data_IF_061898194091
#
_entry.id   IF_061898194091
#
_cell.length_a   1.000
_cell.length_b   1.000
_cell.length_c   1.000
_cell.angle_alpha   90.00
_cell.angle_beta   90.00
_cell.angle_gamma   90.00
#
_symmetry.space_group_name_H-M   'P 1'
#
loop_
_entity.id
_entity.type
_entity.pdbx_description
1 polymer ?
#
# COMPACT_ATOMS: atom_id res chain seq x y z
N UNK A 1 -12.83 -0.97 11.48
CA UNK A 1 -11.21 -1.07 11.10
C UNK A 1 -11.49 -0.83 9.27
N UNK A 2 -10.77 0.28 9.25
CA UNK A 2 -10.69 0.37 7.02
C UNK A 2 -9.19 -0.68 6.84
N UNK A 3 -9.39 -0.92 5.70
CA UNK A 3 -8.15 -2.05 4.94
C UNK A 3 -7.94 -0.91 4.07
N UNK A 4 -6.93 0.15 3.79
CA UNK A 4 -6.54 0.75 2.87
C UNK A 4 -5.70 -0.40 1.38
N UNK A 5 -6.57 -0.36 0.49
CA UNK A 5 -5.54 -1.37 -0.66
C UNK A 5 -5.22 -0.14 -1.68
N UNK A 6 -3.86 -0.09 -1.71
CA UNK A 6 -3.46 0.36 -2.81
C UNK A 6 -2.26 -0.33 -3.86
N UNK A 7 -2.64 -0.06 -5.05
CA UNK A 7 -1.90 -1.11 -6.09
C UNK A 7 -0.86 -0.34 -6.69
N UNK A 8 0.65 -0.71 -6.28
CA UNK A 8 1.48 0.66 -7.24
C UNK A 8 1.92 -0.40 -7.75
N UNK A 9 3.03 0.44 -9.11
CA UNK A 9 3.85 0.01 -9.86
C UNK A 9 4.74 1.07 -10.72
N UNK A 10 5.81 1.41 -10.70
CA UNK A 10 6.97 2.19 -10.85
C UNK A 10 6.44 4.04 -10.64
N UNK A 11 6.33 3.98 -9.14
CA UNK A 11 5.85 5.07 -8.41
C UNK A 11 6.03 5.63 -7.41
N UNK A 12 8.00 5.97 -8.50
CA UNK A 12 8.68 6.47 -7.35
C UNK A 12 8.47 8.07 -7.82
N UNK A 13 8.92 8.53 -6.46
CA UNK A 13 8.55 9.93 -6.28
C UNK A 13 7.17 10.56 -5.95
N UNK A 14 6.19 9.60 -6.23
CA UNK A 14 4.98 9.60 -5.51
C UNK A 14 4.54 8.67 -4.34
N UNK A 15 4.83 7.65 -3.97
CA UNK A 15 4.81 6.85 -3.70
C UNK A 15 4.77 7.28 -2.02
N UNK A 16 6.07 7.94 -1.80
CA UNK A 16 6.55 8.38 -0.66
C UNK A 16 5.88 9.56 0.00
N UNK A 17 4.97 10.66 -0.86
CA UNK A 17 4.32 11.54 -0.88
C UNK A 17 3.21 11.26 -0.06
N UNK A 18 2.67 10.20 -0.67
CA UNK A 18 1.35 9.22 -0.35
C UNK A 18 1.45 8.45 1.27
N UNK A 19 2.19 7.97 1.23
CA UNK A 19 2.75 7.49 2.83
C UNK A 19 2.10 8.09 3.50
N UNK A 20 3.58 9.83 2.94
CA UNK A 20 3.55 10.86 4.35
C UNK A 20 2.23 11.25 4.85
N UNK A 21 1.49 11.36 3.91
CA UNK A 21 -0.11 11.95 3.96
C UNK A 21 -0.99 11.07 4.00
N UNK A 22 -0.83 9.39 4.54
CA UNK A 22 -1.87 8.83 4.74
C UNK A 22 -1.24 8.39 6.44
N UNK A 23 0.43 8.45 6.93
CA UNK A 23 0.57 8.51 8.30
C UNK A 23 0.24 9.63 9.03
N UNK A 24 -0.42 11.11 8.67
CA UNK A 24 -1.22 12.32 9.06
C UNK A 24 -2.83 11.51 9.63
N UNK A 25 -3.39 10.59 8.52
CA UNK A 25 -5.00 10.15 8.80
C UNK A 25 -5.05 9.25 10.34
N UNK A 26 -5.42 9.95 11.02
CA UNK A 26 -6.28 9.69 12.33
C UNK A 26 -7.14 8.37 11.97
N UNK A 27 -7.66 7.64 12.94
CA UNK A 27 -7.99 6.54 12.96
C UNK A 27 -7.41 4.96 13.12
N UNK A 28 -8.20 3.89 13.16
CA UNK A 28 -8.00 2.73 12.71
C UNK A 28 -7.94 2.17 11.91
N UNK A 29 -6.66 1.58 10.97
CA UNK A 29 -6.53 1.11 9.53
C UNK A 29 -5.50 0.18 9.35
N UNK A 30 -5.50 -0.53 8.63
CA UNK A 30 -4.26 -1.09 7.96
C UNK A 30 -4.15 -1.11 6.46
N UNK A 31 -2.92 -0.51 6.06
CA UNK A 31 -2.44 -0.26 4.70
C UNK A 31 -1.63 -1.18 4.24
N UNK A 32 -2.60 -1.81 3.07
CA UNK A 32 -1.96 -2.99 1.90
C UNK A 32 -1.47 -2.41 0.80
N UNK A 33 -0.17 -2.53 0.51
CA UNK A 33 0.57 -1.96 -0.65
C UNK A 33 1.03 -3.18 -1.80
N UNK A 34 0.51 -3.27 -2.64
CA UNK A 34 0.53 -4.57 -3.61
C UNK A 34 1.24 -3.86 -4.72
N UNK A 35 2.01 -3.91 -5.16
CA UNK A 35 2.74 -4.39 -6.06
C UNK A 35 3.22 -4.98 -7.18
N UNK A 36 3.03 -4.33 -8.32
CA UNK A 36 3.09 -4.74 -9.54
C UNK A 36 4.26 -5.22 -10.29
N UNK A 37 5.19 -5.43 -9.94
CA UNK A 37 6.60 -5.70 -10.19
C UNK A 37 6.84 -4.35 -10.62
N UNK A 38 7.47 -3.46 -9.66
CA UNK A 38 8.10 -2.29 -9.95
C UNK A 38 9.73 -2.84 -10.70
N UNK A 39 10.10 -1.72 -11.04
CA UNK A 39 11.38 -1.73 -11.76
C UNK A 39 12.44 -0.58 -11.61
N UNK A 40 11.85 0.31 -10.45
CA UNK A 40 12.06 2.20 -10.43
C UNK A 40 12.52 2.02 -8.50
N UNK A 41 12.91 3.20 -8.02
CA UNK A 41 12.87 3.17 -6.67
C UNK A 41 11.73 3.00 -5.94
N UNK A 42 10.47 2.60 -6.56
CA UNK A 42 9.32 2.68 -5.54
C UNK A 42 9.20 1.83 -4.27
N UNK A 43 10.01 0.35 -4.59
CA UNK A 43 10.23 -0.29 -3.75
C UNK A 43 10.89 0.25 -2.20
N UNK A 44 12.22 0.88 -2.76
CA UNK A 44 12.98 1.90 -1.66
C UNK A 44 12.25 2.83 -0.94
N UNK A 45 11.78 3.53 -1.36
CA UNK A 45 11.04 4.67 -0.83
C UNK A 45 9.85 3.65 0.20
N UNK A 46 9.02 2.86 -0.15
CA UNK A 46 8.26 2.06 0.77
C UNK A 46 9.12 1.54 1.85
N UNK A 47 10.30 0.96 2.01
CA UNK A 47 10.86 0.22 2.64
C UNK A 47 11.56 1.49 3.60
N UNK A 48 11.53 2.39 3.11
CA UNK A 48 12.42 3.79 3.91
C UNK A 48 11.12 4.28 4.82
N UNK A 49 9.58 4.07 4.97
CA UNK A 49 8.71 4.77 5.08
C UNK A 49 8.33 3.46 5.85
N UNK A 50 8.24 2.39 5.70
CA UNK A 50 7.88 1.52 6.72
C UNK A 50 7.62 1.39 7.81
N UNK A 51 8.43 1.94 8.87
CA UNK A 51 8.52 1.59 10.22
C UNK A 51 8.07 3.18 10.51
N UNK A 52 7.33 3.97 9.86
CA UNK A 52 6.75 5.46 10.42
C UNK A 52 5.08 4.62 10.58
N UNK A 53 4.80 3.74 9.90
CA UNK A 53 3.46 2.81 10.18
C UNK A 53 3.04 1.56 11.50
N UNK A 54 4.41 2.10 11.99
CA UNK A 54 3.97 1.41 13.59
C UNK A 54 3.80 -0.66 13.13
N UNK A 55 3.90 -0.92 12.37
CA UNK A 55 3.54 -2.06 11.24
C UNK A 55 2.30 -2.02 10.58
N UNK A 56 1.57 -1.10 10.54
CA UNK A 56 0.21 -0.96 10.16
C UNK A 56 0.19 -0.99 8.36
N UNK A 57 1.37 -1.18 8.01
CA UNK A 57 2.12 -1.29 6.65
C UNK A 57 2.42 -2.76 6.17
N UNK A 58 1.13 -3.21 5.76
CA UNK A 58 2.06 -4.41 4.86
C UNK A 58 2.24 -4.22 3.00
N UNK A 59 3.35 -4.82 2.73
CA UNK A 59 3.74 -4.79 1.11
C UNK A 59 3.75 -6.26 0.51
N UNK A 60 2.79 -6.57 -0.32
CA UNK A 60 3.13 -7.60 -0.95
C UNK A 60 3.48 -7.49 -2.87
N UNK A 61 3.51 -8.55 -3.19
CA UNK A 61 3.26 -8.33 -4.53
C UNK A 61 2.61 -9.11 -5.25
N UNK A 62 2.38 -9.15 -6.85
CA UNK A 62 1.37 -9.71 -7.58
C UNK A 62 2.06 -9.25 -9.08
N UNK A 63 1.38 -10.17 -10.23
CA UNK A 63 1.61 -10.13 -11.51
C UNK A 63 1.00 -8.36 -11.85
N UNK A 64 1.83 -7.73 -12.67
CA UNK A 64 1.06 -6.18 -13.68
C UNK A 64 -0.67 -6.62 -13.55
N UNK A 65 -1.38 -5.51 -12.93
CA UNK A 65 -2.61 -5.62 -13.24
C UNK A 65 -3.50 -5.05 -12.37
N UNK A 66 -3.87 -3.31 -12.41
CA UNK A 66 -4.83 -3.09 -11.50
C UNK A 66 -5.74 -3.92 -10.75
N UNK A 67 -6.65 -4.80 -11.57
CA UNK A 67 -7.72 -5.39 -10.54
C UNK A 67 -7.23 -6.41 -10.17
N UNK A 68 -5.61 -7.34 -10.49
CA UNK A 68 -5.08 -8.38 -9.63
C UNK A 68 -4.73 -7.82 -8.52
N UNK A 69 -3.86 -6.64 -8.69
CA UNK A 69 -3.07 -6.22 -7.27
C UNK A 69 -4.29 -5.86 -6.07
N UNK A 70 -5.21 -5.15 -6.46
CA UNK A 70 -6.69 -4.71 -5.62
C UNK A 70 -7.15 -6.48 -4.93
N UNK A 71 -7.75 -6.91 -5.85
CA UNK A 71 -7.81 -8.20 -5.43
C UNK A 71 -6.65 -8.98 -4.90
N UNK A 72 -6.12 -8.64 -4.40
CA UNK A 72 -4.54 -9.75 -3.81
C UNK A 72 -4.75 -8.53 -2.54
N UNK A 73 -4.61 -7.61 -2.39
CA UNK A 73 -4.63 -6.67 -1.66
C UNK A 73 -6.00 -7.28 -0.39
N UNK A 74 -7.19 -7.12 -1.08
CA UNK A 74 -8.31 -7.50 -0.80
C UNK A 74 -8.96 -9.08 0.20
N UNK A 75 -7.95 -9.72 -0.57
CA UNK A 75 -7.77 -11.08 -0.44
C UNK A 75 -7.04 -11.32 1.57
N UNK A 76 -6.15 -10.53 1.99
CA UNK A 76 -5.43 -10.58 2.74
C UNK A 76 -6.09 -9.54 3.90
N UNK A 77 -6.87 -8.29 3.69
CA UNK A 77 -7.48 -7.46 4.26
C UNK A 77 -8.24 -8.27 5.67
N UNK A 78 -7.79 -7.32 6.34
CA UNK A 78 -8.45 -7.82 8.00
C UNK A 78 -9.90 -6.47 8.10
N UNK A 79 -10.05 -5.46 7.41
CA UNK A 79 -10.79 -4.34 7.72
C UNK A 79 -12.40 -5.03 6.93
N UNK A 80 -13.35 -4.70 8.11
CA UNK A 80 -14.64 -4.57 7.67
C UNK A 80 -14.92 -3.46 6.17
N UNK A 81 -14.18 -2.77 6.16
CA UNK A 81 -14.31 -1.53 4.51
C UNK A 81 -12.93 -1.88 3.64
N UNK A 82 -13.57 -1.67 2.97
CA UNK A 82 -12.32 -2.19 2.01
C UNK A 82 -12.18 -0.72 1.22
N UNK A 83 -11.39 0.28 1.38
CA UNK A 83 -10.86 1.22 0.98
C UNK A 83 -9.75 1.43 -0.38
N UNK A 84 -10.42 1.47 -2.00
CA UNK A 84 -9.06 1.53 -2.70
C UNK A 84 -8.72 2.80 -3.52
N UNK A 85 -7.33 3.49 -3.00
CA UNK A 85 -7.24 4.66 -4.02
C UNK A 85 -5.58 4.24 -4.65
#
# INVERSE_FOLDING_TARGET
MISIITPILNEEGYVKPFLIHLNKVKGDFELILVDGGSKDGTLNEVENCRNEFQGKLRLLSAPRGRAIQMNKGAQVAHGDILLFL
#
